data_IF_361085541533
#
_entry.id   IF_361085541533
#
_cell.length_a   1.000
_cell.length_b   1.000
_cell.length_c   1.000
_cell.angle_alpha   90.00
_cell.angle_beta   90.00
_cell.angle_gamma   90.00
#
_symmetry.space_group_name_H-M   'P 1'
#
loop_
_entity.id
_entity.type
_entity.pdbx_description
1 polymer ?
#
# COMPACT_ATOMS: atom_id res chain seq x y z
N UNK A 1 -17.01 19.24 -19.18
CA UNK A 1 -17.02 18.04 -20.42
C UNK A 1 -16.50 16.85 -19.32
N UNK A 2 -17.69 15.98 -18.79
CA UNK A 2 -17.52 14.80 -18.53
C UNK A 2 -17.31 13.79 -19.51
N UNK A 3 -15.64 13.41 -20.07
CA UNK A 3 -15.32 12.28 -20.88
C UNK A 3 -16.12 11.10 -20.06
N UNK A 4 -16.72 10.29 -20.88
CA UNK A 4 -17.39 9.01 -20.32
C UNK A 4 -16.81 8.02 -20.05
N UNK A 5 -16.21 8.03 -19.07
CA UNK A 5 -15.18 6.38 -18.24
C UNK A 5 -15.81 5.40 -19.18
N UNK A 6 -14.79 4.95 -20.23
CA UNK A 6 -15.29 3.40 -20.94
C UNK A 6 -14.58 2.51 -20.09
N UNK A 7 -15.50 1.42 -19.44
CA UNK A 7 -14.59 0.52 -18.91
C UNK A 7 -14.16 -0.90 -20.22
N UNK A 8 -12.71 -1.16 -19.63
CA UNK A 8 -11.91 -2.23 -20.75
C UNK A 8 -11.70 -3.16 -19.80
N UNK A 9 -11.93 -4.46 -20.61
CA UNK A 9 -11.32 -5.49 -19.56
C UNK A 9 -10.11 -6.03 -20.40
N UNK A 10 -9.22 -6.62 -19.60
CA UNK A 10 -7.82 -6.89 -19.62
C UNK A 10 -8.32 -8.91 -19.27
N UNK A 11 -7.84 -9.45 -20.14
CA UNK A 11 -7.67 -10.61 -20.22
C UNK A 11 -6.29 -11.01 -19.60
N UNK A 12 -5.59 -11.40 -18.67
CA UNK A 12 -4.71 -12.09 -18.19
C UNK A 12 -4.50 -13.89 -17.91
N UNK A 13 -2.90 -14.22 -18.57
CA UNK A 13 -3.00 -15.19 -18.22
C UNK A 13 -3.35 -16.41 -17.58
N UNK A 14 -3.97 -16.14 -16.04
CA UNK A 14 -4.79 -16.93 -15.11
C UNK A 14 -6.38 -16.88 -16.20
N UNK A 15 -6.30 -16.53 -17.23
CA UNK A 15 -7.47 -16.53 -18.08
C UNK A 15 -8.47 -15.53 -17.21
N UNK A 16 -8.70 -15.26 -16.03
CA UNK A 16 -9.51 -14.27 -15.67
C UNK A 16 -8.73 -12.78 -16.22
N UNK A 17 -10.14 -11.80 -16.34
CA UNK A 17 -10.24 -10.48 -16.67
C UNK A 17 -10.03 -9.46 -15.41
N UNK A 18 -9.12 -8.51 -15.30
CA UNK A 18 -9.06 -6.98 -14.64
C UNK A 18 -9.96 -6.57 -15.49
N UNK A 19 -10.80 -4.92 -15.01
CA UNK A 19 -12.22 -4.48 -15.25
C UNK A 19 -11.02 -2.92 -14.96
N UNK A 20 -10.51 -2.39 -16.10
CA UNK A 20 -9.97 -0.70 -15.77
C UNK A 20 -10.92 0.36 -16.54
N UNK A 21 -10.95 1.40 -15.95
CA UNK A 21 -11.19 2.20 -17.04
C UNK A 21 -10.49 2.70 -18.02
N UNK A 22 -10.91 3.42 -19.02
CA UNK A 22 -10.35 3.85 -19.72
C UNK A 22 -9.68 5.02 -19.66
N UNK A 23 -8.92 5.65 -19.38
CA UNK A 23 -7.98 7.40 -19.50
C UNK A 23 -7.36 7.81 -20.37
N UNK A 24 -7.51 8.68 -20.88
CA UNK A 24 -6.70 8.80 -21.83
C UNK A 24 -5.88 9.91 -22.00
N UNK A 25 -5.37 10.08 -20.48
CA UNK A 25 -4.75 11.01 -19.97
C UNK A 25 -3.55 10.48 -19.31
N UNK A 26 -3.18 9.19 -19.10
CA UNK A 26 -2.34 8.01 -18.47
C UNK A 26 -1.28 7.66 -19.44
N UNK A 27 -0.32 7.96 -19.73
CA UNK A 27 0.69 7.37 -19.86
C UNK A 27 1.84 6.90 -19.04
N UNK A 28 2.13 4.94 -19.50
CA UNK A 28 2.60 4.35 -19.18
C UNK A 28 3.46 4.13 -19.96
N UNK A 29 4.86 3.57 -19.33
CA UNK A 29 6.19 3.24 -20.12
C UNK A 29 6.89 1.78 -19.83
N UNK A 30 7.85 1.27 -21.35
CA UNK A 30 7.95 0.54 -20.75
C UNK A 30 9.71 0.81 -19.92
N UNK A 31 10.35 -0.39 -19.49
CA UNK A 31 11.54 -0.53 -18.98
C UNK A 31 12.65 -0.15 -20.16
N UNK A 32 11.96 0.02 -21.56
CA UNK A 32 12.73 0.50 -22.48
C UNK A 32 12.66 1.75 -23.11
N UNK A 33 11.92 2.38 -22.03
CA UNK A 33 11.38 3.80 -22.37
C UNK A 33 10.26 3.86 -23.18
N UNK A 34 9.84 2.67 -23.90
CA UNK A 34 8.38 3.03 -25.30
C UNK A 34 6.84 3.24 -24.28
N UNK A 35 6.75 4.49 -24.91
CA UNK A 35 5.05 4.67 -24.49
C UNK A 35 4.31 2.89 -24.87
N UNK A 36 3.78 2.52 -23.80
CA UNK A 36 2.72 0.96 -23.63
C UNK A 36 1.27 1.66 -22.97
N UNK A 37 0.06 1.01 -23.77
CA UNK A 37 -0.90 1.09 -22.96
C UNK A 37 -1.19 0.37 -21.30
N UNK A 38 -2.25 1.29 -20.75
CA UNK A 38 -2.19 0.24 -19.71
C UNK A 38 -2.59 -1.24 -18.93
N UNK A 39 -3.40 -1.61 -20.61
CA UNK A 39 -3.66 -2.94 -20.57
C UNK A 39 -2.46 -3.88 -20.84
N UNK A 40 -1.25 -3.32 -21.47
CA UNK A 40 -0.03 -3.89 -22.04
C UNK A 40 0.61 -3.49 -20.32
N UNK A 41 0.87 -2.74 -19.82
CA UNK A 41 1.42 -2.55 -18.51
C UNK A 41 1.28 -3.88 -17.40
N UNK A 42 -0.35 -3.73 -17.42
CA UNK A 42 -0.88 -4.71 -16.53
C UNK A 42 -0.56 -6.12 -16.76
N UNK A 43 -0.53 -6.32 -18.22
CA UNK A 43 0.21 -8.01 -18.42
C UNK A 43 1.34 -8.03 -18.14
N UNK A 44 2.11 -7.11 -18.07
CA UNK A 44 3.88 -7.23 -18.35
C UNK A 44 4.00 -7.47 -16.71
N UNK A 45 3.28 -6.40 -15.61
CA UNK A 45 2.51 -6.26 -14.08
C UNK A 45 2.77 -7.69 -13.89
N UNK A 46 1.22 -8.77 -14.10
CA UNK A 46 0.87 -9.61 -13.74
C UNK A 46 2.41 -10.65 -13.85
N UNK A 47 2.92 -10.92 -15.26
CA UNK A 47 4.02 -12.07 -15.73
C UNK A 47 4.95 -11.77 -14.72
N UNK A 48 5.61 -10.66 -13.60
CA UNK A 48 6.60 -10.19 -12.98
C UNK A 48 6.06 -10.67 -11.16
N UNK A 49 4.64 -10.58 -11.19
CA UNK A 49 4.73 -10.81 -9.85
C UNK A 49 4.85 -12.13 -9.26
N UNK A 50 4.69 -13.28 -10.19
CA UNK A 50 5.05 -14.88 -9.17
C UNK A 50 6.56 -15.14 -9.10
N UNK A 51 7.08 -13.99 -9.76
CA UNK A 51 8.59 -13.52 -9.00
C UNK A 51 9.18 -13.35 -7.77
N UNK A 52 8.34 -12.37 -7.47
CA UNK A 52 8.37 -11.75 -6.04
C UNK A 52 7.21 -12.07 -4.98
N UNK A 53 6.58 -12.86 -5.15
CA UNK A 53 5.54 -13.50 -4.24
C UNK A 53 4.69 -14.43 -5.01
N UNK A 54 4.27 -15.67 -3.88
CA UNK A 54 3.57 -16.70 -4.80
C UNK A 54 2.43 -16.90 -4.51
N UNK A 55 1.87 -16.80 -3.44
CA UNK A 55 0.08 -16.13 -3.28
C UNK A 55 -0.02 -14.70 -2.47
N UNK A 56 -1.54 -15.04 -1.94
CA UNK A 56 -1.59 -13.81 -1.08
C UNK A 56 -0.95 -13.48 0.41
N UNK A 57 -1.11 -15.09 0.97
CA UNK A 57 -0.37 -14.95 2.19
C UNK A 57 1.29 -14.57 2.34
N UNK A 58 1.87 -14.95 1.12
CA UNK A 58 3.35 -14.37 1.18
C UNK A 58 3.14 -12.86 0.57
N UNK A 59 2.67 -12.21 -0.19
CA UNK A 59 2.14 -11.20 -0.28
C UNK A 59 1.81 -10.25 1.39
N UNK A 60 1.10 -11.05 1.63
CA UNK A 60 0.30 -10.13 3.06
C UNK A 60 1.59 -10.42 4.14
N UNK A 61 2.38 -11.47 4.30
CA UNK A 61 3.91 -11.52 4.65
C UNK A 61 4.86 -10.63 4.88
N UNK A 62 4.96 -10.04 2.91
CA UNK A 62 5.66 -9.44 2.82
C UNK A 62 5.62 -7.76 2.81
N UNK A 63 4.18 -7.59 3.08
CA UNK A 63 3.77 -6.43 3.34
C UNK A 63 3.68 -5.63 4.84
N UNK A 64 3.55 -6.58 5.64
CA UNK A 64 2.97 -6.57 6.64
C UNK A 64 4.26 -5.47 7.53
N UNK A 65 5.55 -6.37 7.19
CA UNK A 65 6.43 -5.17 7.61
C UNK A 65 7.32 -4.03 6.78
N UNK A 66 7.19 -2.95 7.22
CA UNK A 66 7.99 -1.86 6.56
C UNK A 66 9.20 -2.33 5.65
N UNK A 67 10.15 -2.84 6.18
CA UNK A 67 11.04 -3.52 5.94
C UNK A 67 11.47 -3.94 4.35
N UNK A 68 10.60 -5.44 4.14
CA UNK A 68 10.60 -6.17 3.84
C UNK A 68 9.35 -5.35 2.08
N UNK A 69 8.30 -4.43 3.07
CA UNK A 69 7.47 -3.60 1.83
C UNK A 69 8.51 -3.11 1.00
N UNK A 70 9.33 -2.27 1.64
CA UNK A 70 10.66 -1.78 0.94
C UNK A 70 10.77 -2.10 0.22
N UNK A 71 11.61 -3.45 0.41
CA UNK A 71 12.64 -4.01 -0.55
C UNK A 71 11.47 -4.72 -2.17
N UNK A 72 10.32 -5.03 -1.65
CA UNK A 72 9.45 -4.96 -2.78
C UNK A 72 8.86 -4.26 -3.91
N UNK A 73 8.63 -2.84 -3.03
CA UNK A 73 8.57 -1.85 -4.32
C UNK A 73 10.04 -1.67 -4.75
N UNK A 74 11.07 -1.48 -3.69
CA UNK A 74 12.62 -1.48 -4.63
C UNK A 74 12.63 -2.69 -5.72
N UNK A 75 12.17 -3.42 -5.57
CA UNK A 75 12.11 -4.81 -6.46
C UNK A 75 11.12 -4.65 -7.68
N UNK A 76 10.06 -4.03 -7.36
CA UNK A 76 9.02 -3.75 -8.66
C UNK A 76 9.92 -2.53 -9.69
N UNK A 77 10.02 -1.21 -8.54
CA UNK A 77 10.72 -0.40 -9.24
C UNK A 77 11.93 -0.60 -10.19
N UNK A 78 12.58 -1.24 -9.69
CA UNK A 78 14.25 -1.91 -10.95
C UNK A 78 13.87 -2.31 -11.65
N UNK A 79 12.50 -2.88 -12.09
CA UNK A 79 11.52 -3.73 -13.12
C UNK A 79 10.80 -2.98 -13.71
N UNK A 80 10.58 -1.10 -13.53
CA UNK A 80 10.20 -0.29 -14.28
C UNK A 80 8.53 -0.11 -14.02
N UNK A 81 8.26 -0.50 -12.49
CA UNK A 81 7.08 -0.43 -11.46
C UNK A 81 6.91 0.31 -10.56
N UNK A 82 7.39 1.39 -10.58
CA UNK A 82 7.34 3.07 -9.63
C UNK A 82 6.11 3.15 -8.86
N UNK A 83 6.27 3.37 -7.82
CA UNK A 83 4.98 3.60 -6.67
C UNK A 83 3.83 4.77 -7.72
N UNK A 84 4.30 5.54 -8.28
CA UNK A 84 3.29 6.39 -9.22
C UNK A 84 2.76 5.68 -10.45
N UNK A 85 3.61 4.77 -10.75
CA UNK A 85 2.73 4.03 -12.34
C UNK A 85 1.65 3.28 -11.06
N UNK A 86 2.01 2.68 -10.66
CA UNK A 86 1.28 1.71 -9.77
C UNK A 86 -0.03 2.15 -8.94
N UNK A 87 0.35 3.44 -8.57
CA UNK A 87 -1.04 4.54 -8.18
C UNK A 87 -1.60 5.25 -9.16
N UNK A 88 -1.31 5.00 -10.50
CA UNK A 88 -2.19 5.17 -11.56
C UNK A 88 -3.08 3.80 -12.23
N UNK A 89 -2.28 2.77 -11.89
CA UNK A 89 -3.05 1.69 -12.21
C UNK A 89 -4.29 1.75 -11.25
N UNK A 90 -4.06 2.08 -9.69
CA UNK A 90 -4.92 2.44 -8.83
C UNK A 90 -6.26 3.38 -9.31
N UNK A 91 -6.18 4.49 -9.75
CA UNK A 91 -6.97 5.19 -10.53
C UNK A 91 -7.97 4.37 -11.41
N UNK A 92 -6.83 3.57 -12.52
CA UNK A 92 -7.73 2.78 -13.07
C UNK A 92 -8.97 1.79 -12.91
N UNK A 93 -8.27 1.66 -11.79
CA UNK A 93 -9.44 0.03 -11.13
C UNK A 93 -9.92 0.82 -9.88
N UNK A 94 -10.68 2.15 -10.09
CA UNK A 94 -10.85 2.63 -8.71
C UNK A 94 -10.60 2.57 -7.53
N UNK A 95 -9.28 2.61 -7.28
CA UNK A 95 -8.99 1.84 -6.29
C UNK A 95 -7.76 3.06 -5.19
N UNK A 96 -8.43 4.85 -5.93
CA UNK A 96 -7.11 5.46 -5.42
C UNK A 96 -7.67 6.08 -3.75
N UNK A 97 -8.38 5.38 -3.17
CA UNK A 97 -8.40 5.36 -1.76
C UNK A 97 -7.40 4.12 -0.78
N UNK A 98 -7.21 3.30 -1.56
CA UNK A 98 -6.73 1.77 -1.44
C UNK A 98 -5.66 1.96 -1.24
N UNK A 99 -4.76 0.76 -0.41
CA UNK A 99 -3.11 0.65 -0.21
C UNK A 99 -3.14 0.36 -1.75
N UNK A 100 -1.64 0.29 -1.69
CA UNK A 100 -0.70 -0.18 -2.77
C UNK A 100 -0.89 -1.93 -2.95
N UNK A 101 -1.07 -2.30 -1.69
CA UNK A 101 -1.41 -4.27 -1.63
C UNK A 101 -2.13 -4.38 -2.51
N UNK A 102 -3.12 -3.52 -2.95
CA UNK A 102 -4.63 -3.72 -2.81
C UNK A 102 -4.34 -3.60 -4.31
N UNK A 103 -3.90 -3.00 -4.76
CA UNK A 103 -3.93 -2.85 -6.28
C UNK A 103 -3.13 -4.35 -7.32
N UNK A 104 -1.79 -4.76 -6.25
CA UNK A 104 -1.11 -5.90 -6.29
C UNK A 104 -2.22 -6.48 -6.20
N UNK A 105 -2.96 -7.18 -4.84
CA UNK A 105 -3.36 -8.02 -4.66
C UNK A 105 -4.62 -8.27 -6.11
N UNK A 106 -5.13 -7.21 -6.29
CA UNK A 106 -5.99 -7.12 -7.58
C UNK A 106 -5.81 -7.60 -8.80
N UNK A 107 -4.54 -6.95 -9.40
CA UNK A 107 -3.77 -7.46 -10.13
C UNK A 107 -3.06 -9.32 -10.18
N UNK A 108 -2.61 -9.34 -9.39
CA UNK A 108 -2.27 -11.10 -8.91
C UNK A 108 -3.09 -12.37 -8.57
N UNK A 109 -4.65 -11.32 -8.19
CA UNK A 109 -5.42 -12.61 -7.32
C UNK A 109 -6.56 -12.48 -7.90
N UNK A 110 -6.64 -11.15 -8.54
CA UNK A 110 -8.14 -11.09 -8.74
C UNK A 110 -9.33 -10.24 -7.63
N UNK A 111 -8.64 -9.86 -6.27
CA UNK A 111 -9.00 -9.25 -5.22
C UNK A 111 -9.76 -7.86 -5.42
N UNK A 112 -11.01 -7.77 -4.88
CA UNK A 112 -11.21 -6.17 -4.75
C UNK A 112 -10.68 -5.54 -3.43
N UNK A 113 -10.13 -4.19 -4.61
CA UNK A 113 -9.53 -3.58 -3.70
C UNK A 113 -10.51 -3.21 -1.82
N UNK A 114 -9.98 -2.79 -0.95
CA UNK A 114 -10.16 -2.34 -0.26
C UNK A 114 -9.64 -1.24 0.54
N UNK A 115 -10.52 0.15 0.89
CA UNK A 115 -10.30 1.58 1.01
C UNK A 115 -9.65 1.06 2.39
N UNK A 116 -8.61 1.93 2.66
CA UNK A 116 -7.66 2.27 3.65
C UNK A 116 -8.31 2.51 5.30
N UNK A 117 -9.73 3.21 4.61
CA UNK A 117 -10.68 3.51 6.13
C UNK A 117 -10.84 2.01 6.49
N UNK A 118 -12.08 1.16 5.82
CA UNK A 118 -12.32 0.07 5.64
C UNK A 118 -11.61 -1.03 6.26
N UNK A 119 -10.05 -0.92 5.46
CA UNK A 119 -9.10 -1.95 6.05
C UNK A 119 -8.91 -2.10 7.43
N UNK A 120 -8.89 -0.72 8.22
CA UNK A 120 -8.15 0.32 9.79
C UNK A 120 -9.37 0.04 10.45
N UNK A 121 -10.98 -0.27 10.21
CA UNK A 121 -12.04 -0.39 10.70
C UNK A 121 -12.43 -1.81 10.56
N UNK A 122 -12.17 -3.26 9.68
CA UNK A 122 -12.20 -4.19 9.98
C UNK A 122 -11.03 -4.72 10.74
N UNK A 123 -10.09 -4.27 10.93
CA UNK A 123 -9.04 -4.60 11.51
C UNK A 123 -8.87 -4.05 13.11
N UNK A 124 -9.06 -2.95 13.32
CA UNK A 124 -9.43 -2.35 14.64
C UNK A 124 -9.07 -3.30 15.65
N UNK A 125 -9.37 -4.71 16.08
CA UNK A 125 -9.36 -4.93 17.09
C UNK A 125 -8.11 -5.76 17.90
N UNK A 126 -7.56 -6.57 16.09
CA UNK A 126 -5.98 -6.87 16.08
C UNK A 126 -5.07 -6.05 15.95
N UNK A 127 -5.58 -4.70 15.75
CA UNK A 127 -4.13 -3.46 15.40
C UNK A 127 -3.97 -2.82 16.89
N UNK A 128 -5.41 -2.95 17.81
CA UNK A 128 -5.11 -2.57 18.86
C UNK A 128 -4.99 -3.44 20.52
N UNK A 129 -4.80 -5.17 20.04
CA UNK A 129 -4.78 -5.88 20.58
C UNK A 129 -3.21 -5.77 21.57
N UNK A 130 -3.58 -5.93 22.75
CA UNK A 130 -1.91 -6.05 23.50
C UNK A 130 -1.45 -4.66 23.70
N UNK A 131 -2.27 -3.46 23.32
CA UNK A 131 -1.51 -2.10 23.58
C UNK A 131 -2.27 -1.77 24.81
N UNK A 132 -1.72 -0.87 25.47
CA UNK A 132 -2.27 0.36 26.34
C UNK A 132 -3.15 1.59 26.25
N UNK A 133 -3.67 2.52 26.34
CA UNK A 133 -4.30 3.61 26.34
C UNK A 133 -3.15 4.48 25.64
N UNK A 134 -2.52 4.95 25.82
CA UNK A 134 -1.74 5.70 25.08
C UNK A 134 -0.96 5.59 23.77
N UNK A 135 -0.37 3.83 24.03
CA UNK A 135 0.28 3.22 22.53
C UNK A 135 -1.04 2.99 21.76
N UNK A 136 -1.86 2.46 22.54
CA UNK A 136 -3.72 2.85 21.50
C UNK A 136 -3.88 4.56 20.31
N UNK A 137 -3.84 5.93 21.45
CA UNK A 137 -4.00 6.83 20.97
C UNK A 137 -2.54 7.20 20.05
N UNK A 138 -1.73 6.09 20.30
CA UNK A 138 -0.41 6.54 19.12
C UNK A 138 -0.84 5.98 17.69
N UNK A 139 -1.34 5.18 18.03
CA UNK A 139 -1.14 3.70 16.71
C UNK A 139 -2.59 4.65 16.06
N UNK A 140 -3.49 5.26 16.40
CA UNK A 140 -5.29 5.82 16.50
C UNK A 140 -4.39 7.00 15.00
N UNK A 141 -3.54 7.61 15.92
CA UNK A 141 -3.22 8.89 15.08
C UNK A 141 -2.20 8.50 14.23
N UNK A 142 -1.55 7.62 14.11
CA UNK A 142 -0.57 7.16 12.88
C UNK A 142 -1.78 6.66 11.88
N UNK A 143 -2.71 6.27 12.01
CA UNK A 143 -3.79 5.39 10.87
C UNK A 143 -4.64 6.07 10.41
N UNK A 144 -4.57 7.53 11.26
CA UNK A 144 -5.67 8.75 10.76
C UNK A 144 -4.35 9.45 9.71
N UNK A 145 -3.26 9.56 9.89
CA UNK A 145 -2.11 9.63 9.17
C UNK A 145 -2.75 8.92 7.75
N UNK A 146 -2.06 7.75 8.02
CA UNK A 146 -2.34 6.37 7.03
C UNK A 146 -3.12 6.67 6.01
N UNK A 147 -4.81 6.70 6.22
CA UNK A 147 -6.13 6.79 5.62
C UNK A 147 -6.00 8.04 5.09
N UNK A 148 -5.51 9.02 5.54
CA UNK A 148 -5.45 10.67 4.85
C UNK A 148 -4.23 10.20 3.58
N UNK A 149 -3.07 9.93 3.79
CA UNK A 149 -2.10 9.90 2.73
C UNK A 149 -1.27 8.64 2.39
N UNK A 150 -1.76 7.71 2.75
CA UNK A 150 -1.58 6.18 2.40
C UNK A 150 0.24 5.44 2.97
N UNK A 151 0.04 4.40 2.25
CA UNK A 151 1.18 3.54 3.10
C UNK A 151 2.74 4.04 3.25
N UNK A 152 3.19 5.53 2.60
CA UNK A 152 4.20 6.41 2.63
C UNK A 152 4.69 6.27 4.44
N UNK A 153 3.25 6.78 4.97
CA UNK A 153 3.24 7.46 6.27
C UNK A 153 3.54 6.27 7.16
N UNK A 154 3.28 4.78 6.66
CA UNK A 154 3.95 3.92 8.11
C UNK A 154 5.48 3.26 7.55
N UNK A 155 6.02 4.06 6.93
CA UNK A 155 7.81 4.20 6.74
C UNK A 155 7.95 4.19 8.21
N UNK A 156 9.04 3.39 9.07
CA UNK A 156 10.32 3.58 9.36
C UNK A 156 10.38 4.98 9.37
N UNK A 157 11.06 5.52 8.84
CA UNK A 157 11.58 7.02 8.36
C UNK A 157 10.64 7.89 8.59
N UNK A 158 9.51 8.03 8.80
CA UNK A 158 7.87 8.51 8.97
C UNK A 158 8.48 8.73 10.57
N UNK A 159 8.51 7.85 11.43
CA UNK A 159 8.36 7.93 12.70
C UNK A 159 8.81 9.04 13.46
N UNK A 160 10.20 9.52 13.14
CA UNK A 160 10.53 10.55 13.75
C UNK A 160 9.73 12.10 13.74
N UNK A 161 9.02 11.66 12.33
CA UNK A 161 8.39 13.10 11.78
C UNK A 161 6.67 12.95 12.90
N UNK A 162 6.50 11.47 12.73
CA UNK A 162 5.16 11.84 13.32
C UNK A 162 5.05 11.94 15.05
N UNK A 163 6.08 11.09 15.81
CA UNK A 163 6.35 11.50 17.10
C UNK A 163 6.97 12.89 17.22
N UNK A 164 7.01 13.90 16.09
CA UNK A 164 7.81 15.55 16.54
C UNK A 164 5.85 16.17 16.37
N UNK A 165 5.50 15.45 15.63
CA UNK A 165 3.99 15.87 15.20
C UNK A 165 2.92 15.91 15.74
N UNK A 166 3.06 14.84 16.34
CA UNK A 166 2.40 14.41 17.93
C UNK A 166 2.44 15.15 19.39
N UNK A 167 3.78 15.02 19.35
CA UNK A 167 4.46 15.19 21.08
C UNK A 167 5.34 15.91 21.07
N UNK A 168 5.57 16.76 19.91
CA UNK A 168 6.51 17.82 20.01
C UNK A 168 8.11 17.50 19.95
N UNK A 169 8.84 16.23 20.48
CA UNK A 169 9.73 16.21 20.81
C UNK A 169 9.68 14.44 21.09
N UNK A 170 11.18 13.90 20.95
CA UNK A 170 11.36 12.99 21.13
C UNK A 170 11.27 12.42 22.33
N UNK A 171 11.62 13.59 22.99
CA UNK A 171 11.85 13.52 24.75
C UNK A 171 10.62 13.47 25.38
N UNK A 172 9.72 14.19 24.75
CA UNK A 172 7.99 13.66 25.12
C UNK A 172 7.50 12.42 24.97
N UNK A 173 7.65 11.69 23.72
CA UNK A 173 7.41 10.89 23.59
C UNK A 173 7.60 9.92 24.25
N UNK A 174 9.00 9.99 24.42
CA UNK A 174 9.88 8.96 25.62
C UNK A 174 8.75 8.62 27.19
N UNK A 175 8.75 9.90 27.41
CA UNK A 175 7.90 10.21 28.81
C UNK A 175 6.74 9.32 28.67
N UNK A 176 5.79 9.25 27.67
CA UNK A 176 4.32 9.24 27.21
C UNK A 176 4.39 7.73 27.26
N UNK A 177 5.51 6.87 26.47
CA UNK A 177 5.22 5.86 24.86
C UNK A 177 6.59 4.75 26.00
N UNK A 178 7.36 5.27 26.46
CA UNK A 178 8.44 4.90 27.07
C UNK A 178 9.76 4.54 26.13
N UNK A 179 10.57 3.91 26.52
CA UNK A 179 11.65 3.95 25.33
C UNK A 179 12.24 3.71 24.01
N UNK A 180 12.62 4.68 22.98
CA UNK A 180 12.39 4.76 21.57
C UNK A 180 12.78 3.51 21.01
N UNK A 181 12.92 2.28 21.34
CA UNK A 181 13.01 1.42 21.23
C UNK A 181 11.56 0.17 20.74
N UNK A 182 11.34 0.77 22.39
CA UNK A 182 9.03 0.15 22.41
C UNK A 182 8.72 0.89 21.51
N UNK A 183 8.54 2.20 21.65
CA UNK A 183 8.37 3.18 20.61
C UNK A 183 7.88 2.40 18.45
N UNK A 184 9.19 2.42 18.33
CA UNK A 184 9.58 1.88 17.26
C UNK A 184 8.74 0.40 17.03
N UNK A 185 8.94 -0.74 17.91
CA UNK A 185 8.80 -1.69 18.00
C UNK A 185 7.14 -1.74 18.09
N UNK A 186 6.21 -0.91 18.93
CA UNK A 186 4.98 -0.65 18.66
C UNK A 186 4.77 -0.41 17.19
N UNK A 187 5.40 0.63 16.65
CA UNK A 187 5.18 1.45 15.52
C UNK A 187 5.60 0.26 14.05
N UNK A 188 5.80 -0.80 14.30
CA UNK A 188 6.48 -1.96 13.47
C UNK A 188 5.40 -3.11 13.37
N UNK A 189 5.15 -3.52 14.63
CA UNK A 189 4.53 -4.95 15.09
C UNK A 189 3.22 -4.74 14.58
N UNK A 190 2.29 -3.55 14.80
CA UNK A 190 0.75 -3.64 14.35
C UNK A 190 0.89 -3.59 12.91
N UNK A 191 1.39 -3.12 12.58
CA UNK A 191 1.28 -3.37 10.97
C UNK A 191 0.91 -4.56 10.16
N UNK A 192 1.39 -5.79 10.64
CA UNK A 192 1.03 -6.89 10.00
C UNK A 192 0.08 -7.21 10.14
N UNK A 193 -0.87 -6.36 11.50
CA UNK A 193 -2.28 -6.94 11.49
C UNK A 193 -3.47 -6.44 10.83
N UNK A 194 -2.43 -5.00 9.74
CA UNK A 194 -3.26 -4.46 9.15
C UNK A 194 -4.05 -5.51 7.71
N UNK A 195 -3.36 -6.37 7.44
CA UNK A 195 -3.76 -7.05 6.89
C UNK A 195 -4.00 -8.42 6.58
#
# INVERSE_FOLDING_TARGET
MCEKRRKVKVKLADGKERTIQHMSATSFWSPDGKPISAAEFIQRLFGELPALFADEDELRTVWGRPDTRRKLLEGLEEKGYGIEQLAEVGKLIEAENSDLYDVLAYIAFNLAPVTRAERVDSHREAIFQGHDYRQQEFLCFVLDHYVARGVGELSTDKLPQLIELKYHSLGDAVRELGPAGHIREVFVEFQQHLY
#
